data_IF_066428123551
#
_entry.id   IF_066428123551
#
_cell.length_a   1.000
_cell.length_b   1.000
_cell.length_c   1.000
_cell.angle_alpha   90.00
_cell.angle_beta   90.00
_cell.angle_gamma   90.00
#
_symmetry.space_group_name_H-M   'P 1'
#
loop_
_entity.id
_entity.type
_entity.pdbx_description
1 polymer ?
#
# COMPACT_ATOMS: atom_id res chain seq x y z
N UNK A 1 24.72 1.90 2.53
CA UNK A 1 24.33 3.02 1.30
C UNK A 1 23.09 2.97 0.74
N UNK A 2 21.98 2.55 1.86
CA UNK A 2 20.36 2.11 1.18
C UNK A 2 19.61 3.36 0.80
N UNK A 3 18.44 3.60 0.26
CA UNK A 3 17.75 4.91 0.29
C UNK A 3 16.68 4.71 0.88
N UNK A 4 16.34 5.67 2.10
CA UNK A 4 15.84 5.56 2.58
C UNK A 4 14.55 6.63 3.24
N UNK A 5 13.34 6.64 3.68
CA UNK A 5 12.60 8.31 3.55
C UNK A 5 11.48 7.81 5.15
N UNK A 6 10.78 8.70 4.75
CA UNK A 6 9.99 9.21 5.80
C UNK A 6 8.57 9.64 5.60
N UNK A 7 7.58 9.47 5.52
CA UNK A 7 5.76 9.41 5.07
C UNK A 7 5.54 11.36 5.53
N UNK A 8 6.01 12.30 5.81
CA UNK A 8 5.38 13.30 6.05
C UNK A 8 4.36 13.88 6.14
N UNK A 9 2.99 13.89 6.90
CA UNK A 9 1.95 13.76 6.68
C UNK A 9 1.65 15.39 6.58
N UNK A 10 1.20 15.93 5.75
CA UNK A 10 1.00 17.34 5.04
C UNK A 10 -0.65 17.89 5.44
N UNK A 11 -1.31 16.81 5.61
CA UNK A 11 -2.62 16.55 5.90
C UNK A 11 -3.01 18.24 6.78
N UNK A 12 -3.63 19.38 6.30
CA UNK A 12 -4.32 20.12 6.93
C UNK A 12 -5.50 20.82 6.73
N UNK A 13 -5.70 21.68 7.68
CA UNK A 13 -7.41 22.57 7.45
C UNK A 13 -7.30 23.32 6.54
N UNK A 14 -6.29 23.37 6.09
CA UNK A 14 -6.69 24.47 4.68
C UNK A 14 -5.35 24.20 3.86
N UNK A 15 -5.75 24.44 2.46
CA UNK A 15 -4.76 24.18 1.41
C UNK A 15 -3.42 24.97 1.66
N UNK A 16 -2.98 26.50 2.47
CA UNK A 16 -1.93 27.09 2.40
C UNK A 16 -1.06 25.95 3.59
N UNK A 17 -1.90 26.17 4.94
CA UNK A 17 -1.05 25.37 5.65
C UNK A 17 -0.94 24.03 5.10
N UNK A 18 -1.46 23.27 4.39
CA UNK A 18 -0.79 22.35 3.29
C UNK A 18 0.24 22.35 2.63
N UNK A 19 0.43 22.87 2.10
CA UNK A 19 1.30 23.59 1.14
C UNK A 19 2.69 24.56 1.91
N UNK A 20 2.47 24.87 2.95
CA UNK A 20 3.25 25.13 4.39
C UNK A 20 4.10 24.20 4.47
N UNK A 21 3.64 23.21 4.81
CA UNK A 21 3.73 21.27 5.55
C UNK A 21 4.94 21.02 4.53
N UNK A 22 4.30 20.93 3.01
CA UNK A 22 4.77 20.45 2.07
C UNK A 22 5.98 21.66 1.96
N UNK A 23 6.47 22.60 1.43
CA UNK A 23 7.42 23.13 1.53
C UNK A 23 8.97 23.09 2.62
N UNK A 24 8.09 22.65 3.73
CA UNK A 24 9.08 22.65 4.70
C UNK A 24 9.86 21.20 4.35
N UNK A 25 8.97 20.43 4.26
CA UNK A 25 9.19 18.38 3.78
C UNK A 25 10.25 18.63 3.00
N UNK A 26 10.22 19.71 1.89
CA UNK A 26 10.85 19.91 0.51
C UNK A 26 12.41 20.50 1.23
N UNK A 27 12.43 21.45 2.14
CA UNK A 27 13.79 22.24 2.67
C UNK A 27 14.20 21.00 3.37
N UNK A 28 13.54 20.29 3.76
CA UNK A 28 14.15 18.77 4.80
C UNK A 28 14.97 18.05 3.88
N UNK A 29 14.82 18.69 2.32
CA UNK A 29 15.26 17.26 1.43
C UNK A 29 14.36 15.90 1.46
N UNK A 30 13.09 15.92 1.95
CA UNK A 30 12.56 14.64 1.91
C UNK A 30 12.27 14.14 0.68
N UNK A 31 12.06 12.80 -0.02
CA UNK A 31 12.06 12.04 -1.05
C UNK A 31 10.57 11.68 -1.22
N UNK A 32 9.43 11.83 0.05
CA UNK A 32 7.99 11.56 0.00
C UNK A 32 7.57 12.37 0.96
N UNK A 33 6.22 12.73 0.63
CA UNK A 33 5.26 12.98 1.67
C UNK A 33 4.08 12.37 1.39
N UNK A 34 3.18 12.80 2.45
CA UNK A 34 1.68 11.98 3.06
C UNK A 34 0.62 13.02 2.72
N UNK A 35 -0.54 12.45 2.41
CA UNK A 35 -1.55 13.81 2.24
C UNK A 35 -2.96 12.24 2.46
N UNK A 36 -3.98 13.09 3.07
CA UNK A 36 -5.29 12.20 3.03
C UNK A 36 -6.33 12.61 2.31
N UNK A 37 -6.44 12.46 1.04
CA UNK A 37 -6.94 13.09 -0.03
C UNK A 37 -8.62 13.22 -0.24
N UNK A 38 -9.35 12.19 0.72
CA UNK A 38 -10.56 12.40 0.63
C UNK A 38 -11.27 13.50 1.63
N UNK A 39 -10.49 13.62 2.89
CA UNK A 39 -10.57 14.06 4.09
C UNK A 39 -10.21 15.59 3.52
N UNK A 40 -9.19 15.69 3.24
CA UNK A 40 -9.17 17.15 2.49
C UNK A 40 -9.70 17.35 1.01
N UNK A 41 -10.01 16.83 0.36
CA UNK A 41 -10.93 16.87 -1.10
C UNK A 41 -9.72 16.79 -1.74
N UNK A 42 -10.50 16.38 -2.85
CA UNK A 42 -9.55 15.97 -4.42
C UNK A 42 -8.92 17.09 -4.91
N UNK A 43 -10.09 18.68 -4.98
CA UNK A 43 -9.14 19.72 -5.58
C UNK A 43 -7.71 19.99 -4.61
N UNK A 44 -7.59 19.65 -3.41
CA UNK A 44 -6.58 20.03 -2.37
C UNK A 44 -5.41 18.85 -3.34
N UNK A 45 -5.92 17.81 -3.24
CA UNK A 45 -4.89 16.14 -3.61
C UNK A 45 -4.24 17.03 -4.65
N UNK A 46 -5.41 17.59 -6.25
CA UNK A 46 -4.55 17.66 -7.50
C UNK A 46 -3.93 18.44 -7.27
N UNK A 47 -4.07 19.32 -6.67
CA UNK A 47 -2.63 20.48 -6.61
C UNK A 47 -1.67 20.34 -6.09
N UNK A 48 -1.69 19.56 -4.37
CA UNK A 48 -0.34 19.17 -4.24
C UNK A 48 0.30 17.85 -4.79
N UNK A 49 -0.13 17.38 -5.89
CA UNK A 49 -0.11 16.19 -6.63
C UNK A 49 0.84 16.83 -7.84
N UNK A 50 0.40 18.07 -8.10
CA UNK A 50 0.88 18.93 -9.33
C UNK A 50 2.29 19.45 -8.84
N UNK A 51 2.49 19.74 -7.65
CA UNK A 51 3.35 20.70 -6.62
C UNK A 51 4.38 19.66 -6.42
N UNK A 52 4.04 18.17 -6.07
CA UNK A 52 4.92 17.30 -5.58
C UNK A 52 5.70 16.71 -7.40
N UNK A 53 4.73 17.07 -8.19
CA UNK A 53 5.60 16.70 -9.71
C UNK A 53 6.57 17.49 -9.87
N UNK A 54 6.29 19.17 -10.03
CA UNK A 54 7.14 19.62 -10.15
C UNK A 54 8.46 20.00 -9.26
N UNK A 55 8.75 19.95 -7.83
CA UNK A 55 9.06 19.43 -6.85
C UNK A 55 10.18 18.28 -6.58
N UNK A 56 9.75 17.15 -6.96
CA UNK A 56 10.59 15.70 -7.44
C UNK A 56 10.19 15.59 -6.23
N UNK A 57 8.94 15.58 -5.39
CA UNK A 57 8.48 14.88 -4.24
C UNK A 57 7.40 13.51 -4.91
N UNK A 58 8.00 12.37 -4.11
CA UNK A 58 7.10 11.58 -4.41
C UNK A 58 5.45 11.52 -3.28
N UNK A 59 3.98 11.04 -3.66
CA UNK A 59 3.39 11.59 -2.86
C UNK A 59 2.20 10.43 -2.35
N UNK A 60 2.36 9.97 -1.17
CA UNK A 60 1.98 9.06 -0.41
C UNK A 60 0.52 10.00 -0.25
N UNK A 61 -0.59 8.79 -0.99
CA UNK A 61 -2.32 8.71 -0.03
C UNK A 61 -2.57 7.54 0.78
N UNK A 62 -3.24 8.53 2.19
CA UNK A 62 -4.38 7.82 2.96
C UNK A 62 -5.22 8.03 2.34
N UNK A 63 -5.99 6.80 2.83
CA UNK A 63 -7.76 6.56 1.96
C UNK A 63 -8.58 7.24 3.25
N UNK A 64 -7.84 8.24 4.44
CA UNK A 64 -8.72 7.88 5.73
C UNK A 64 -10.23 8.50 5.20
N UNK A 65 -11.30 7.96 6.05
CA UNK A 65 -12.59 8.44 5.70
C UNK A 65 -13.24 7.07 4.41
N UNK A 66 -12.84 6.50 3.89
CA UNK A 66 -13.23 5.92 2.54
C UNK A 66 -14.45 4.72 3.27
N UNK A 67 -14.25 4.19 4.56
CA UNK A 67 -15.33 3.00 4.75
C UNK A 67 -16.44 3.96 5.05
N UNK A 68 -16.87 5.15 5.18
CA UNK A 68 -18.14 5.82 5.02
C UNK A 68 -18.94 6.12 4.18
N UNK A 69 -17.86 6.01 2.83
CA UNK A 69 -18.90 5.74 1.74
C UNK A 69 -18.64 4.45 1.06
N UNK A 70 -17.47 3.75 1.18
CA UNK A 70 -16.96 2.50 -0.06
C UNK A 70 -17.38 1.24 0.96
N UNK A 71 -18.34 1.38 2.01
CA UNK A 71 -18.48 -0.18 2.50
C UNK A 71 -19.37 -0.50 2.45
N UNK A 72 -20.58 -0.23 2.41
CA UNK A 72 -22.09 -0.90 2.45
C UNK A 72 -22.25 -1.18 0.95
N UNK A 73 -22.62 -2.50 0.80
CA UNK A 73 -22.84 -3.13 -0.41
C UNK A 73 -23.69 -2.31 -1.38
N UNK A 74 -25.16 -1.94 -0.51
CA UNK A 74 -26.10 -1.54 -0.98
C UNK A 74 -26.54 -0.28 -1.09
N UNK A 75 -25.18 0.93 -0.88
CA UNK A 75 -25.05 2.25 -0.82
C UNK A 75 -23.97 2.69 -0.73
N UNK A 76 -23.74 3.77 -1.41
CA UNK A 76 -22.16 4.56 -1.77
C UNK A 76 -21.63 4.57 -3.17
N UNK A 77 -19.95 5.05 -2.92
CA UNK A 77 -19.32 4.59 -4.16
C UNK A 77 -18.26 3.41 -3.86
N UNK A 78 -18.11 2.17 -4.57
CA UNK A 78 -17.03 1.83 -4.08
C UNK A 78 -15.77 1.83 -4.97
N UNK A 79 -14.99 1.65 -3.83
CA UNK A 79 -13.47 1.93 -3.95
C UNK A 79 -12.52 2.29 -5.10
N UNK A 80 -13.32 1.07 -5.89
CA UNK A 80 -12.61 0.64 -7.44
C UNK A 80 -12.58 2.21 -8.08
N UNK A 81 -13.89 2.84 -8.31
CA UNK A 81 -14.42 4.11 -8.40
C UNK A 81 -13.10 5.49 -7.85
N UNK A 82 -12.57 5.48 -6.66
CA UNK A 82 -11.89 6.29 -5.68
C UNK A 82 -10.60 5.69 -5.98
N UNK A 83 -9.97 4.36 -6.52
CA UNK A 83 -8.96 4.27 -6.76
C UNK A 83 -8.71 5.00 -8.40
N UNK A 84 -9.77 4.63 -8.75
CA UNK A 84 -9.60 5.25 -10.97
C UNK A 84 -9.30 6.91 -10.16
N UNK A 85 -10.18 7.51 -9.73
CA UNK A 85 -10.38 8.97 -9.39
C UNK A 85 -9.09 9.70 -8.49
N UNK A 86 -8.38 9.09 -7.96
CA UNK A 86 -6.93 9.13 -7.11
C UNK A 86 -6.25 8.85 -8.14
N UNK A 87 -6.22 7.74 -9.26
CA UNK A 87 -5.17 7.54 -10.43
C UNK A 87 -5.23 8.77 -11.30
N UNK A 88 -5.80 9.48 -11.34
CA UNK A 88 -6.54 10.56 -12.56
C UNK A 88 -6.48 12.12 -11.64
N UNK A 89 -6.30 11.85 -10.19
CA UNK A 89 -6.42 13.41 -9.50
C UNK A 89 -4.50 13.37 -9.25
N UNK A 90 -4.10 12.09 -9.08
CA UNK A 90 -2.56 12.59 -9.01
C UNK A 90 -2.36 11.91 -7.65
N UNK A 91 -1.16 10.84 -7.60
CA UNK A 91 -0.78 10.03 -6.54
C UNK A 91 0.19 9.42 -6.72
N UNK A 92 1.05 9.17 -5.98
CA UNK A 92 2.42 7.74 -6.36
C UNK A 92 1.85 6.60 -5.73
N UNK A 93 1.28 6.89 -4.53
CA UNK A 93 0.98 5.30 -4.12
C UNK A 93 -0.70 5.30 -2.92
N UNK A 94 -1.05 4.46 -2.97
CA UNK A 94 -2.83 4.14 -2.35
C UNK A 94 -2.82 3.17 -1.47
N UNK A 95 -3.79 3.29 -0.09
CA UNK A 95 -4.22 2.41 0.40
C UNK A 95 -5.21 1.63 -0.26
N UNK A 96 -5.10 0.36 -0.68
CA UNK A 96 -5.82 -0.75 -0.97
C UNK A 96 -6.50 -1.84 -0.34
N UNK A 97 -6.06 -1.83 0.77
CA UNK A 97 -6.06 -2.76 2.09
C UNK A 97 -5.57 -4.35 1.82
N UNK A 98 -5.50 -4.91 2.89
CA UNK A 98 -4.68 -5.98 2.68
C UNK A 98 -5.59 -7.43 2.32
N UNK A 99 -6.53 -7.90 2.44
CA UNK A 99 -7.35 -8.69 2.37
C UNK A 99 -7.20 -9.81 3.36
N UNK A 100 -5.54 -10.10 3.79
CA UNK A 100 -5.32 -11.05 5.04
C UNK A 100 -5.46 -10.17 6.27
N UNK A 101 -5.28 -8.77 6.12
CA UNK A 101 -5.36 -8.52 7.78
C UNK A 101 -6.71 -7.78 8.54
N UNK A 102 -6.58 -6.97 9.58
CA UNK A 102 -7.62 -6.47 10.25
C UNK A 102 -8.96 -5.59 9.35
N UNK A 103 -9.15 -5.57 7.99
CA UNK A 103 -10.39 -4.49 7.36
C UNK A 103 -10.86 -5.76 6.32
N UNK A 104 -11.74 -5.56 6.09
CA UNK A 104 -13.10 -6.01 5.04
C UNK A 104 -11.91 -5.98 3.87
N UNK A 105 -11.77 -6.84 2.90
CA UNK A 105 -11.60 -6.96 1.93
C UNK A 105 -11.36 -8.56 1.14
N UNK A 106 -12.50 -8.32 0.09
CA UNK A 106 -12.46 -9.78 -1.24
C UNK A 106 -11.32 -10.03 -1.84
N UNK A 107 -10.54 -10.87 -2.39
CA UNK A 107 -9.35 -11.17 -2.96
C UNK A 107 -9.48 -10.43 -4.00
N UNK A 108 -10.57 -11.52 -5.07
CA UNK A 108 -10.82 -10.76 -6.59
C UNK A 108 -10.92 -9.71 -6.71
N UNK A 109 -11.85 -8.62 -5.85
CA UNK A 109 -12.54 -7.44 -6.40
C UNK A 109 -10.87 -6.47 -5.31
N UNK A 110 -10.04 -6.62 -4.74
CA UNK A 110 -8.97 -6.36 -4.00
C UNK A 110 -8.09 -6.10 -5.62
N UNK A 111 -8.00 -7.61 -6.05
CA UNK A 111 -6.83 -7.45 -7.21
C UNK A 111 -7.35 -6.93 -8.38
N UNK A 112 -8.48 -7.29 -8.87
CA UNK A 112 -9.42 -6.27 -9.69
C UNK A 112 -9.12 -4.45 -9.78
N UNK A 113 -9.41 -3.81 -8.59
CA UNK A 113 -8.66 -3.00 -8.60
C UNK A 113 -7.27 -2.25 -8.16
N UNK A 114 -6.65 -3.26 -8.06
CA UNK A 114 -5.06 -3.53 -7.92
C UNK A 114 -4.61 -3.34 -9.63
N UNK A 115 -4.91 -3.73 -10.00
CA UNK A 115 -4.72 -3.41 -11.63
C UNK A 115 -5.26 -2.63 -11.87
N UNK A 116 -6.69 -1.58 -11.67
CA UNK A 116 -6.87 -0.48 -12.07
C UNK A 116 -5.71 0.27 -11.97
N UNK A 117 -5.50 0.58 -10.66
CA UNK A 117 -4.19 1.35 -10.19
C UNK A 117 -2.96 0.60 -10.85
N UNK A 118 -2.39 -0.23 -11.85
CA UNK A 118 -1.56 -0.36 -12.14
C UNK A 118 -1.02 -0.38 -13.52
N UNK A 119 -1.94 -1.41 -14.34
CA UNK A 119 -2.07 -1.91 -15.61
C UNK A 119 -2.31 -0.33 -16.49
N UNK A 120 -1.84 -0.36 -17.81
CA UNK A 120 -2.35 0.38 -18.58
C UNK A 120 -3.63 0.21 -19.43
N UNK A 121 -3.93 -1.14 -19.66
CA UNK A 121 -5.38 -1.36 -19.94
C UNK A 121 -6.13 -2.69 -19.08
N UNK A 122 -7.17 -2.59 -19.05
CA UNK A 122 -8.30 -3.86 -17.93
C UNK A 122 -9.11 -3.85 -18.63
N UNK A 123 -9.03 -5.37 -18.71
CA UNK A 123 -10.66 -6.32 -19.62
C UNK A 123 -11.51 -5.82 -18.61
N UNK A 124 -12.72 -5.53 -19.14
CA UNK A 124 -13.72 -5.99 -18.18
C UNK A 124 -14.40 -7.56 -17.79
N UNK A 125 -14.32 -7.70 -16.30
CA UNK A 125 -13.90 -8.98 -15.39
C UNK A 125 -14.92 -8.91 -14.38
N UNK A 126 -16.48 -8.95 -14.67
CA UNK A 126 -17.09 -8.89 -13.77
C UNK A 126 -17.17 -9.94 -12.20
N UNK A 127 -16.49 -10.79 -12.39
CA UNK A 127 -15.97 -11.22 -11.35
C UNK A 127 -14.67 -10.76 -10.27
N UNK A 128 -14.09 -10.01 -10.89
CA UNK A 128 -13.32 -9.10 -10.39
C UNK A 128 -13.64 -7.94 -9.74
N UNK A 129 -15.00 -7.52 -10.22
CA UNK A 129 -15.41 -6.29 -10.18
C UNK A 129 -15.38 -4.81 -10.60
N UNK A 130 -14.56 -5.73 -11.90
CA UNK A 130 -14.26 -4.90 -12.78
C UNK A 130 -15.41 -4.78 -14.05
N UNK A 131 -16.70 -3.63 -14.11
CA UNK A 131 -17.48 -3.32 -14.90
C UNK A 131 -17.53 -3.29 -16.18
N UNK A 132 -16.39 -2.62 -16.71
CA UNK A 132 -16.06 -1.77 -18.02
C UNK A 132 -14.68 -2.23 -18.07
N UNK A 133 -14.35 -2.19 -19.25
CA UNK A 133 -12.89 -2.46 -19.96
C UNK A 133 -12.62 -0.57 -19.51
N UNK A 134 -11.32 -0.72 -19.05
CA UNK A 134 -10.45 1.01 -18.84
C UNK A 134 -9.21 1.05 -19.69
N UNK A 135 -9.25 1.68 -20.65
CA UNK A 135 -7.78 2.32 -21.02
C UNK A 135 -6.99 3.74 -19.95
N UNK A 136 -6.28 3.42 -19.74
CA UNK A 136 -5.18 4.51 -19.41
C UNK A 136 -4.65 5.63 -20.02
N UNK A 137 -4.48 4.43 -21.09
CA UNK A 137 -3.55 5.35 -22.40
C UNK A 137 -2.01 5.69 -21.79
N UNK A 138 -1.54 6.80 -21.55
CA UNK A 138 0.09 7.11 -21.36
C UNK A 138 -0.30 7.38 -20.17
N UNK A 139 -1.20 7.79 -19.14
CA UNK A 139 -1.18 7.64 -17.36
C UNK A 139 -0.47 6.72 -16.89
N UNK A 140 0.35 7.20 -15.89
CA UNK A 140 1.38 6.40 -14.59
C UNK A 140 0.66 5.63 -13.98
N UNK A 141 1.19 4.61 -14.08
CA UNK A 141 0.59 3.51 -12.72
C UNK A 141 0.62 4.09 -11.01
N UNK A 142 -0.15 3.18 -10.17
CA UNK A 142 0.22 3.70 -8.81
C UNK A 142 0.26 2.70 -7.74
N UNK A 143 1.16 3.06 -7.05
CA UNK A 143 1.60 1.50 -6.45
C UNK A 143 0.36 1.71 -5.06
N UNK A 144 0.30 0.34 -5.43
CA UNK A 144 -0.66 -0.62 -4.05
C UNK A 144 -0.26 -0.53 -2.94
N UNK A 145 -0.90 -0.27 -2.16
CA UNK A 145 -0.19 -0.30 -0.64
C UNK A 145 -0.83 -0.84 0.61
N UNK A 146 -0.29 -1.82 0.72
CA UNK A 146 -0.99 -3.02 1.93
C UNK A 146 -1.01 -2.48 2.87
N UNK A 147 -1.94 -2.30 3.92
CA UNK A 147 -1.73 -2.11 5.12
C UNK A 147 -2.66 -2.04 6.18
N UNK A 148 -2.66 -2.65 7.53
CA UNK A 148 -3.63 -2.47 8.41
C UNK A 148 -3.73 -4.16 8.81
N UNK A 149 -3.06 -4.35 10.23
CA UNK A 149 -2.84 -5.98 10.79
C UNK A 149 -2.50 -6.35 10.49
N UNK A 150 -1.00 -6.44 9.62
CA UNK A 150 -0.27 -7.42 8.84
C UNK A 150 1.56 -7.27 10.09
N UNK A 151 1.67 -8.71 9.56
CA UNK A 151 3.08 -9.43 10.33
C UNK A 151 3.08 -10.52 9.42
N UNK A 152 3.96 -11.11 9.72
CA UNK A 152 5.51 -12.17 9.33
C UNK A 152 4.03 -12.91 8.59
N UNK A 153 3.22 -13.77 9.25
CA UNK A 153 2.65 -14.94 8.56
C UNK A 153 1.79 -14.66 7.39
N UNK A 154 1.31 -12.84 7.17
CA UNK A 154 0.75 -12.43 6.22
C UNK A 154 1.43 -12.44 4.87
N UNK A 155 2.75 -12.78 5.53
CA UNK A 155 3.73 -11.93 3.98
C UNK A 155 3.90 -13.20 3.07
N UNK A 156 3.45 -14.41 3.00
CA UNK A 156 3.58 -15.23 1.76
C UNK A 156 2.43 -14.72 0.68
N UNK A 157 0.89 -14.30 1.44
CA UNK A 157 -0.26 -13.77 0.84
C UNK A 157 0.05 -12.94 0.25
N UNK A 158 0.59 -11.63 0.59
CA UNK A 158 0.92 -10.72 0.38
C UNK A 158 1.59 -10.46 -0.73
N UNK A 159 2.60 -10.80 -0.72
CA UNK A 159 3.77 -11.12 -1.76
C UNK A 159 3.14 -11.98 -3.07
N UNK A 160 1.81 -13.09 -2.96
CA UNK A 160 1.01 -13.49 -3.75
C UNK A 160 0.09 -12.33 -4.61
N UNK A 161 -0.31 -11.85 -3.38
CA UNK A 161 -1.92 -10.50 -4.01
C UNK A 161 -1.36 -9.57 -4.63
N UNK A 162 0.07 -8.63 -4.14
CA UNK A 162 0.44 -7.63 -4.35
C UNK A 162 1.41 -7.70 -5.41
N UNK A 163 2.11 -8.73 -5.51
CA UNK A 163 3.27 -8.77 -6.29
C UNK A 163 4.60 -7.91 -5.81
N UNK A 164 5.68 -7.48 -6.94
CA UNK A 164 6.78 -6.37 -6.61
C UNK A 164 6.22 -5.19 -6.66
N UNK A 165 5.40 -4.48 -7.31
CA UNK A 165 5.25 -3.74 -7.23
C UNK A 165 3.63 -2.90 -6.33
N UNK A 166 4.58 -2.83 -5.44
CA UNK A 166 3.79 -2.56 -3.93
C UNK A 166 4.33 -2.59 -3.38
N UNK A 167 3.89 -1.37 -2.37
CA UNK A 167 3.85 -1.11 -0.60
C UNK A 167 3.74 -1.80 0.20
N UNK A 168 4.45 -2.39 1.63
CA UNK A 168 3.86 -3.09 2.71
C UNK A 168 4.06 -2.86 3.74
N UNK A 169 2.86 -1.96 4.35
CA UNK A 169 3.10 -1.49 5.63
C UNK A 169 3.18 -1.99 6.95
N UNK A 170 3.87 -2.36 7.85
CA UNK A 170 3.82 -3.18 9.05
C UNK A 170 3.79 -1.90 10.22
N UNK A 171 2.87 -1.70 10.35
CA UNK A 171 2.75 -0.66 11.85
C UNK A 171 2.99 -1.74 13.12
N UNK A 172 1.93 -2.84 13.90
CA UNK A 172 2.16 -3.27 14.76
C UNK A 172 2.64 -4.30 14.52
N UNK A 173 2.71 -5.06 13.26
CA UNK A 173 3.44 -6.01 12.83
C UNK A 173 5.03 -5.68 12.95
N UNK A 174 5.41 -4.55 13.04
CA UNK A 174 6.86 -4.23 13.41
C UNK A 174 6.97 -3.76 15.17
N UNK A 175 6.26 -2.88 15.46
CA UNK A 175 6.37 -2.41 16.59
C UNK A 175 5.82 -3.66 18.08
N UNK A 176 5.43 -4.31 17.53
CA UNK A 176 4.62 -5.43 18.61
C UNK A 176 5.67 -6.18 19.00
N UNK A 177 7.22 -6.24 18.17
CA UNK A 177 7.87 -7.44 18.36
C UNK A 177 8.38 -7.88 19.96
N UNK A 178 8.42 -8.64 20.45
CA UNK A 178 8.84 -8.76 21.90
C UNK A 178 10.56 -8.43 22.16
N UNK A 179 11.05 -8.05 21.17
CA UNK A 179 12.77 -7.61 21.36
C UNK A 179 12.44 -6.01 20.52
N UNK A 180 11.38 -5.27 20.10
CA UNK A 180 11.48 -3.94 20.07
C UNK A 180 11.60 -3.74 18.77
N UNK A 181 11.65 -2.41 17.98
CA UNK A 181 11.13 -1.97 17.07
C UNK A 181 12.25 -2.79 15.50
N UNK A 182 13.57 -2.75 15.89
CA UNK A 182 14.93 -3.29 14.79
C UNK A 182 14.82 -4.64 14.71
N UNK A 183 14.28 -5.44 15.46
CA UNK A 183 13.91 -7.19 15.24
C UNK A 183 12.72 -6.98 15.04
N UNK A 184 11.78 -6.31 14.96
CA UNK A 184 10.83 -6.24 13.80
C UNK A 184 11.02 -6.36 12.86
N UNK A 185 11.89 -5.37 12.28
CA UNK A 185 11.91 -4.78 10.98
C UNK A 185 13.00 -5.43 10.21
N UNK A 186 13.40 -6.33 11.26
CA UNK A 186 14.37 -7.61 10.89
C UNK A 186 13.63 -8.13 10.41
N UNK A 187 12.88 -9.29 11.12
CA UNK A 187 11.82 -10.26 11.03
C UNK A 187 11.22 -9.69 9.61
N UNK A 188 10.32 -8.21 9.33
CA UNK A 188 9.40 -8.29 8.44
C UNK A 188 10.24 -8.20 6.88
N UNK A 189 11.45 -8.20 7.31
CA UNK A 189 12.79 -7.77 5.67
C UNK A 189 12.65 -9.16 5.56
N UNK A 190 13.43 -10.35 6.73
CA UNK A 190 13.64 -11.85 5.98
C UNK A 190 12.33 -12.48 5.65
N UNK A 191 11.10 -12.41 6.27
CA UNK A 191 10.14 -12.97 5.37
C UNK A 191 9.66 -12.48 4.38
N UNK A 192 9.90 -11.15 3.92
CA UNK A 192 9.49 -10.37 2.83
C UNK A 192 10.51 -11.33 1.56
N UNK A 193 12.08 -11.56 2.04
CA UNK A 193 13.15 -12.04 1.14
C UNK A 193 13.03 -13.36 0.59
N UNK A 194 12.43 -14.07 1.57
CA UNK A 194 12.02 -15.96 1.93
C UNK A 194 10.81 -16.20 1.03
N UNK A 195 9.93 -15.40 1.05
CA UNK A 195 8.61 -15.43 0.04
C UNK A 195 9.05 -14.56 -0.96
N UNK A 196 10.00 -13.85 -1.41
CA UNK A 196 10.23 -13.52 -2.89
C UNK A 196 10.98 -14.58 -3.38
N UNK A 197 12.12 -15.31 -2.71
CA UNK A 197 12.95 -16.10 -3.36
C UNK A 197 12.22 -17.32 -3.40
N UNK A 198 11.59 -17.70 -2.65
CA UNK A 198 10.46 -18.87 -2.58
C UNK A 198 9.57 -18.98 -3.92
N UNK A 199 8.81 -18.21 -4.09
CA UNK A 199 8.00 -17.73 -5.10
C UNK A 199 8.82 -17.33 -6.71
N UNK A 200 9.92 -17.25 -6.45
CA UNK A 200 10.78 -17.32 -8.02
C UNK A 200 11.34 -18.62 -7.99
N UNK A 201 11.32 -19.13 -7.19
CA UNK A 201 11.72 -20.75 -7.20
C UNK A 201 10.57 -21.81 -7.81
N UNK A 202 9.71 -20.69 -7.82
CA UNK A 202 8.57 -22.38 -7.93
C UNK A 202 7.71 -22.27 -7.09
N UNK A 203 8.04 -22.03 -5.85
CA UNK A 203 7.14 -22.52 -4.72
C UNK A 203 5.89 -21.94 -4.77
N UNK A 204 4.42 -23.00 -4.45
CA UNK A 204 3.25 -22.20 -4.43
C UNK A 204 3.10 -21.58 -3.03
N UNK A 205 3.30 -20.32 -2.62
CA UNK A 205 3.14 -19.53 -1.63
C UNK A 205 1.94 -19.82 -0.48
N UNK A 206 1.00 -20.31 -1.44
CA UNK A 206 -0.75 -20.70 -0.65
C UNK A 206 -0.35 -21.67 -0.23
N UNK A 207 0.23 -22.75 -1.05
CA UNK A 207 0.37 -24.14 -0.09
C UNK A 207 1.46 -24.09 1.16
N UNK A 208 2.55 -23.69 0.78
CA UNK A 208 3.88 -23.80 1.21
C UNK A 208 4.82 -22.37 2.08
N UNK A 209 3.73 -21.54 1.84
CA UNK A 209 4.24 -20.09 2.55
C UNK A 209 4.79 -19.98 3.92
N UNK A 210 3.77 -20.96 4.78
CA UNK A 210 4.12 -21.40 6.14
C UNK A 210 5.59 -21.97 6.75
N UNK A 211 5.38 -23.36 5.69
CA UNK A 211 6.76 -23.47 5.78
C UNK A 211 8.04 -22.88 5.13
N UNK A 212 7.79 -22.00 4.39
CA UNK A 212 8.80 -20.77 4.10
C UNK A 212 9.43 -20.23 5.22
N UNK A 213 7.92 -19.78 5.66
CA UNK A 213 8.60 -18.73 7.18
C UNK A 213 9.27 -19.19 8.30
N UNK A 214 8.83 -20.49 8.68
CA UNK A 214 9.61 -22.04 9.15
C UNK A 214 10.64 -22.04 8.70
N UNK A 215 10.92 -22.54 7.59
CA UNK A 215 12.37 -22.60 7.33
C UNK A 215 13.43 -21.16 7.67
N UNK A 216 12.87 -19.77 6.78
CA UNK A 216 13.79 -18.85 7.71
C UNK A 216 14.05 -18.51 8.71
N UNK A 217 13.22 -18.84 9.53
CA UNK A 217 13.16 -18.61 10.80
C UNK A 217 14.26 -19.41 11.66
N UNK A 218 14.74 -20.63 11.34
CA UNK A 218 15.35 -21.02 11.95
C UNK A 218 16.94 -20.47 11.60
N UNK A 219 17.17 -19.64 11.00
CA UNK A 219 18.87 -18.88 10.44
C UNK A 219 18.48 -17.00 10.79
N UNK A 220 17.24 -16.68 10.89
CA UNK A 220 16.61 -15.39 12.02
C UNK A 220 16.32 -15.57 13.22
N UNK A 221 16.52 -15.35 14.12
CA UNK A 221 16.35 -15.11 15.75
C UNK A 221 15.17 -14.08 16.22
N UNK A 222 15.15 -13.27 15.05
CA UNK A 222 14.10 -12.34 15.07
C UNK A 222 12.72 -12.60 14.35
N UNK A 223 13.17 -13.15 13.29
CA UNK A 223 11.64 -14.05 12.68
C UNK A 223 11.05 -15.01 13.46
N UNK A 224 12.22 -15.82 14.50
CA UNK A 224 11.76 -16.62 14.97
C UNK A 224 10.71 -16.19 16.13
N UNK A 225 11.69 -15.28 16.42
CA UNK A 225 10.19 -14.53 17.88
C UNK A 225 9.09 -13.66 17.26
N UNK A 226 9.36 -13.31 16.15
CA UNK A 226 8.13 -12.72 15.42
C UNK A 226 7.46 -13.70 15.22
N UNK A 227 7.18 -15.17 14.76
CA UNK A 227 6.83 -15.85 14.46
C UNK A 227 5.57 -17.13 16.02
N UNK A 228 6.22 -16.84 16.86
CA UNK A 228 5.70 -16.86 18.34
C UNK A 228 4.53 -15.93 19.07
N UNK A 229 4.08 -15.20 17.90
CA UNK A 229 3.37 -13.89 18.17
C UNK A 229 1.66 -14.27 17.64
#
# INVERSE_FOLDING_TARGET
GEIKGHYLNVTAPTCEEMMKRAEFAKELKMPIIMHDYLTAGFTANTTLAKWCRDNGLLLHIHRAMHAVIDRQKNHGIHFRVLAKTLRMSGGDHIHTGTVVGKLEGERGITMGFVDLLRENYVEQDKSRGIYFTQDWASMPGVMAVASGGIHVWHMPALVEIFGDDSVLQFGGGTLGHPWGNAPGATANRVALEACIQARNEGRNLAREGNDVIREAAKWSPELAAACEL
#
